data_IF_125459206628
#
_entry.id   IF_125459206628
#
_cell.length_a   1.000
_cell.length_b   1.000
_cell.length_c   1.000
_cell.angle_alpha   90.00
_cell.angle_beta   90.00
_cell.angle_gamma   90.00
#
_symmetry.space_group_name_H-M   'P 1'
#
loop_
_entity.id
_entity.type
_entity.pdbx_description
1 polymer ?
#
# COMPACT_ATOMS: atom_id res chain seq x y z
N UNK A 1 -27.81 22.10 32.07
CA UNK A 1 -27.51 21.50 31.76
C UNK A 1 -26.65 21.01 30.20
N UNK A 2 -25.73 20.70 30.33
CA UNK A 2 -25.22 21.29 28.66
C UNK A 2 -25.08 19.32 28.55
N UNK A 3 -25.84 19.43 27.09
CA UNK A 3 -25.75 17.90 26.23
C UNK A 3 -24.43 17.85 25.65
N UNK A 4 -24.16 16.98 25.57
CA UNK A 4 -22.70 16.32 24.91
C UNK A 4 -22.82 16.92 23.34
N UNK A 5 -21.48 17.56 23.05
CA UNK A 5 -21.56 17.90 21.87
C UNK A 5 -21.12 16.31 20.90
N UNK A 6 -22.14 15.57 19.68
CA UNK A 6 -21.83 14.47 18.97
C UNK A 6 -20.28 14.40 18.57
N UNK A 7 -19.56 14.03 18.67
CA UNK A 7 -18.40 13.84 17.71
C UNK A 7 -18.76 12.63 16.83
N UNK A 8 -19.37 13.51 15.09
CA UNK A 8 -19.68 13.03 14.40
C UNK A 8 -18.41 13.12 13.17
N UNK A 9 -18.31 11.52 13.31
CA UNK A 9 -17.38 11.20 11.79
C UNK A 9 -17.85 11.68 10.68
N UNK A 10 -17.29 13.26 10.21
CA UNK A 10 -17.43 13.76 9.70
C UNK A 10 -17.23 13.38 7.97
N UNK A 11 -17.87 12.99 7.06
CA UNK A 11 -17.69 12.36 6.23
C UNK A 11 -16.56 13.03 5.42
N UNK A 12 -15.58 12.97 5.14
CA UNK A 12 -14.19 14.08 4.50
C UNK A 12 -14.65 14.51 3.04
N UNK A 13 -14.14 15.66 2.83
CA UNK A 13 -14.45 16.57 1.80
C UNK A 13 -13.69 15.65 0.60
N UNK A 14 -13.84 15.53 -0.26
CA UNK A 14 -13.06 14.49 -1.51
C UNK A 14 -12.43 15.21 -1.87
N UNK A 15 -11.71 16.21 -1.82
CA UNK A 15 -10.30 17.31 -1.62
C UNK A 15 -9.48 16.70 -0.48
N UNK A 16 -9.99 16.41 0.50
CA UNK A 16 -9.13 16.16 1.65
C UNK A 16 -8.64 14.48 1.57
N UNK A 17 -9.65 13.69 1.00
CA UNK A 17 -9.56 12.25 0.95
C UNK A 17 -8.36 11.84 -0.14
N UNK A 18 -8.68 13.00 -1.21
CA UNK A 18 -7.55 13.17 -2.04
C UNK A 18 -6.15 13.06 -1.99
N UNK A 19 -5.65 14.42 -0.94
CA UNK A 19 -4.24 14.32 -0.31
C UNK A 19 -4.13 13.38 0.35
N UNK A 20 -4.97 13.04 1.47
CA UNK A 20 -4.45 11.45 2.38
C UNK A 20 -4.40 10.21 1.62
N UNK A 21 -4.90 10.42 0.05
CA UNK A 21 -4.13 8.85 -0.51
C UNK A 21 -2.79 9.79 -1.41
N UNK A 22 -2.54 10.85 -1.83
CA UNK A 22 -1.32 11.47 -1.97
C UNK A 22 -0.43 11.59 -0.97
N UNK A 23 -0.51 11.42 -0.23
CA UNK A 23 0.43 11.01 1.30
C UNK A 23 0.77 10.06 1.02
N UNK A 24 0.18 9.20 1.46
CA UNK A 24 0.44 7.76 1.59
C UNK A 24 1.03 7.13 0.27
N UNK A 25 0.14 7.43 -1.14
CA UNK A 25 1.11 7.05 -2.40
C UNK A 25 2.45 7.97 -2.14
N UNK A 26 2.91 9.07 -1.92
CA UNK A 26 4.20 9.31 -1.65
C UNK A 26 5.12 8.59 -0.91
N UNK A 27 4.46 8.15 0.59
CA UNK A 27 5.14 7.23 1.11
C UNK A 27 5.84 5.88 0.32
N UNK A 28 5.16 5.60 -0.24
CA UNK A 28 5.54 4.16 -1.10
C UNK A 28 6.19 4.47 -1.52
N UNK A 29 6.24 5.27 -2.64
CA UNK A 29 6.86 5.75 -3.60
C UNK A 29 8.46 5.83 -2.80
N UNK A 30 8.31 6.90 -1.48
CA UNK A 30 9.67 6.97 -1.33
C UNK A 30 10.23 5.89 -0.60
N UNK A 31 9.39 4.97 -0.10
CA UNK A 31 10.15 3.89 0.78
C UNK A 31 10.73 2.60 -0.09
N UNK A 32 9.78 2.08 -1.44
CA UNK A 32 10.18 1.44 -2.83
C UNK A 32 11.59 2.32 -3.29
N UNK A 33 11.77 3.60 -3.26
CA UNK A 33 13.13 3.76 -3.55
C UNK A 33 14.30 3.58 -2.64
N UNK A 34 14.05 3.63 -1.54
CA UNK A 34 14.64 3.63 -0.02
C UNK A 34 15.04 1.89 -0.19
N UNK A 35 14.02 1.34 -0.46
CA UNK A 35 14.07 -0.33 -0.58
C UNK A 35 15.38 -0.49 -1.84
N UNK A 36 14.79 -0.17 -2.66
CA UNK A 36 16.17 0.26 -4.22
C UNK A 36 17.58 0.32 -3.95
N UNK A 37 17.71 0.84 -2.55
CA UNK A 37 18.97 1.06 -2.25
C UNK A 37 20.12 -0.26 -2.09
N UNK A 38 19.26 -1.01 -1.62
CA UNK A 38 19.42 -2.40 -1.44
C UNK A 38 19.65 -3.18 -2.45
N UNK A 39 20.40 -2.29 -3.74
CA UNK A 39 20.94 -3.31 -4.86
C UNK A 39 19.13 -4.20 -5.68
N UNK A 40 17.87 -3.92 -5.20
CA UNK A 40 16.97 -4.26 -6.09
C UNK A 40 16.05 -3.13 -6.53
N UNK A 41 16.49 -2.98 -7.84
CA UNK A 41 15.28 -1.67 -8.23
C UNK A 41 13.56 -1.69 -8.06
N UNK A 42 13.48 -0.97 -7.37
CA UNK A 42 11.71 -1.15 -8.18
C UNK A 42 10.99 -0.08 -8.90
N UNK A 43 10.30 -0.08 -9.64
CA UNK A 43 9.67 0.53 -10.85
C UNK A 43 8.36 0.93 -9.84
N UNK A 44 8.09 2.17 -10.04
CA UNK A 44 7.35 3.08 -9.79
C UNK A 44 6.35 3.78 -10.76
N UNK A 45 4.63 3.12 -10.76
CA UNK A 45 4.13 3.43 -11.90
C UNK A 45 2.57 3.95 -11.26
N UNK A 46 2.50 5.04 -11.54
CA UNK A 46 1.23 5.79 -11.71
C UNK A 46 0.43 5.69 -12.30
N UNK A 47 -0.56 4.74 -11.73
CA UNK A 47 -1.73 4.04 -13.34
C UNK A 47 -2.78 5.57 -13.43
N UNK A 48 -3.44 5.83 -12.07
CA UNK A 48 -4.60 6.90 -12.05
C UNK A 48 -3.86 7.68 -10.61
N UNK A 49 -4.79 8.89 -10.96
CA UNK A 49 -5.02 9.50 -9.59
C UNK A 49 -5.05 8.86 -8.36
N UNK A 50 -5.79 7.71 -8.58
CA UNK A 50 -6.07 6.77 -7.15
C UNK A 50 -5.29 5.64 -7.31
N UNK A 51 -4.58 5.20 -8.09
CA UNK A 51 -3.92 4.01 -8.36
C UNK A 51 -2.71 4.23 -8.67
N UNK A 52 -1.59 3.61 -7.53
CA UNK A 52 -0.46 2.79 -8.01
C UNK A 52 -0.17 1.51 -8.04
N UNK A 53 1.14 1.25 -8.92
CA UNK A 53 1.95 0.12 -9.25
C UNK A 53 3.30 0.11 -8.91
N UNK A 54 4.10 -0.67 -8.13
CA UNK A 54 5.14 -0.85 -7.59
C UNK A 54 6.03 -2.28 -7.80
N UNK A 55 6.62 -2.38 -8.80
CA UNK A 55 6.85 -3.77 -9.69
C UNK A 55 8.74 -4.18 -9.23
N UNK A 56 9.13 -5.29 -9.11
CA UNK A 56 10.34 -5.54 -8.96
C UNK A 56 10.39 -6.92 -8.91
N UNK A 57 11.36 -7.38 -9.86
CA UNK A 57 11.78 -8.93 -10.34
C UNK A 57 10.53 -9.57 -10.61
N UNK A 58 9.77 -8.77 -11.14
CA UNK A 58 8.08 -10.06 -11.84
C UNK A 58 7.20 -10.09 -10.34
N UNK A 59 7.65 -9.40 -9.46
CA UNK A 59 6.63 -9.32 -7.95
C UNK A 59 5.82 -7.83 -8.57
N UNK A 60 4.81 -8.07 -8.18
CA UNK A 60 3.55 -6.43 -8.76
C UNK A 60 3.05 -6.32 -6.98
N UNK A 61 3.39 -4.75 -7.03
CA UNK A 61 2.72 -4.67 -5.27
C UNK A 61 1.30 -3.28 -6.63
N UNK A 62 0.01 -3.72 -6.66
CA UNK A 62 -0.66 -3.10 -6.43
C UNK A 62 -2.01 -2.32 -5.66
N UNK A 63 -1.95 -0.83 -5.84
CA UNK A 63 -2.88 -0.31 -4.91
C UNK A 63 -3.85 0.58 -5.44
N UNK A 64 -5.22 0.48 -4.97
CA UNK A 64 -6.25 1.43 -5.47
C UNK A 64 -7.47 2.14 -4.68
N UNK A 65 -6.81 3.38 -4.36
CA UNK A 65 -7.87 3.72 -3.64
C UNK A 65 -8.85 4.74 -4.44
N UNK A 66 -10.30 4.75 -3.50
CA UNK A 66 -11.52 4.98 -4.03
C UNK A 66 -11.97 6.32 -3.02
N UNK A 67 -11.46 7.36 -3.32
CA UNK A 67 -11.98 8.44 -2.63
C UNK A 67 -13.36 8.90 -1.90
N UNK A 68 -14.09 8.23 -2.90
CA UNK A 68 -15.71 8.63 -2.31
C UNK A 68 -16.09 7.25 -1.54
N UNK A 69 -15.24 6.50 -1.32
CA UNK A 69 -15.38 5.51 -0.13
C UNK A 69 -14.45 5.53 0.75
N UNK A 70 -13.54 6.51 0.53
CA UNK A 70 -12.29 6.61 1.73
C UNK A 70 -11.42 5.10 2.05
N UNK A 71 -11.90 4.67 1.13
CA UNK A 71 -11.21 2.88 1.50
C UNK A 71 -10.33 2.49 0.16
N UNK A 72 -9.43 1.76 0.03
CA UNK A 72 -8.78 0.99 -1.39
C UNK A 72 -8.66 -0.20 -1.28
N UNK A 73 -7.86 -1.03 -2.18
CA UNK A 73 -7.38 -2.96 -1.94
C UNK A 73 -5.92 -2.37 -2.44
N UNK A 74 -5.50 -3.42 -2.12
CA UNK A 74 -3.93 -3.49 -2.68
C UNK A 74 -4.27 -5.27 -2.81
N UNK A 75 -3.40 -5.48 -3.70
CA UNK A 75 -2.61 -6.60 -4.03
C UNK A 75 -1.22 -6.94 -4.32
N UNK A 76 -0.53 -7.90 -4.19
CA UNK A 76 0.43 -8.31 -4.54
C UNK A 76 0.82 -9.81 -5.62
N UNK A 77 1.19 -9.81 -6.34
CA UNK A 77 1.13 -10.40 -7.68
C UNK A 77 2.78 -11.02 -7.71
N UNK A 78 2.93 -12.20 -7.30
CA UNK A 78 4.52 -13.02 -7.73
C UNK A 78 4.06 -13.98 -8.41
N UNK A 79 5.00 -14.64 -9.19
CA UNK A 79 5.25 -15.65 -9.89
C UNK A 79 5.47 -17.16 -8.42
N UNK A 80 4.71 -18.07 -8.87
CA UNK A 80 5.37 -19.36 -8.15
C UNK A 80 6.33 -20.21 -8.81
N UNK A 81 6.56 -21.29 -8.10
CA UNK A 81 8.07 -22.08 -8.54
C UNK A 81 7.73 -22.80 -10.16
N UNK A 82 6.39 -22.33 -10.35
CA UNK A 82 5.81 -23.46 -11.87
C UNK A 82 5.44 -21.61 -12.74
N UNK A 83 5.80 -20.56 -12.65
CA UNK A 83 5.96 -19.36 -13.14
C UNK A 83 4.34 -19.10 -13.11
N UNK A 84 3.51 -19.41 -12.09
CA UNK A 84 1.92 -18.88 -12.24
C UNK A 84 1.82 -18.42 -11.29
N UNK A 85 1.42 -17.11 -11.63
CA UNK A 85 0.96 -15.79 -10.63
C UNK A 85 0.09 -16.43 -9.08
N UNK A 86 0.58 -16.66 -8.35
CA UNK A 86 0.25 -16.45 -6.96
C UNK A 86 -0.29 -14.64 -6.53
N UNK A 87 -1.40 -14.57 -5.95
CA UNK A 87 -2.16 -13.24 -5.73
C UNK A 87 -2.21 -13.10 -4.15
N UNK A 88 -1.39 -12.20 -3.75
CA UNK A 88 -2.41 -11.86 -1.69
C UNK A 88 -3.31 -10.62 -2.60
N UNK A 89 -4.27 -10.38 -1.59
CA UNK A 89 -4.80 -9.37 -1.81
C UNK A 89 -5.55 -8.67 0.04
N UNK A 90 -5.81 -7.68 -0.11
CA UNK A 90 -6.64 -7.42 1.10
C UNK A 90 -7.04 -5.63 1.14
N UNK A 91 -7.34 -5.17 2.36
CA UNK A 91 -7.99 -3.73 2.05
C UNK A 91 -7.41 -2.96 2.88
N UNK A 92 -7.43 -1.25 2.93
CA UNK A 92 -7.13 -0.37 3.69
C UNK A 92 -8.27 0.51 3.24
N UNK A 93 -7.91 1.12 4.53
CA UNK A 93 -9.17 2.98 5.27
C UNK A 93 -8.04 3.78 5.44
N UNK A 94 -7.78 4.96 4.76
CA UNK A 94 -6.95 5.94 5.33
C UNK A 94 -7.89 7.11 6.67
N UNK A 95 -7.29 6.89 7.53
CA UNK A 95 -8.23 8.01 8.64
C UNK A 95 -7.65 9.36 8.39
N UNK A 96 -8.61 10.33 8.72
CA UNK A 96 -8.27 11.35 9.71
C UNK A 96 -6.83 12.10 10.23
N UNK A 97 -7.13 11.01 10.86
CA UNK A 97 -5.88 11.32 12.07
C UNK A 97 -4.28 10.91 11.75
N UNK A 98 -4.24 10.55 10.14
CA UNK A 98 -2.97 9.96 9.46
C UNK A 98 -2.72 8.86 9.99
N UNK A 99 -3.87 7.72 10.37
CA UNK A 99 -3.24 5.97 10.43
C UNK A 99 -4.35 5.43 9.10
N UNK A 100 -3.46 4.43 8.70
CA UNK A 100 -4.46 3.48 8.00
C UNK A 100 -4.92 2.14 8.65
N UNK A 101 -6.28 1.97 8.58
CA UNK A 101 -6.53 0.27 8.92
C UNK A 101 -6.40 -0.60 7.53
N UNK A 102 -4.84 -1.26 7.89
CA UNK A 102 -4.89 -2.36 6.83
C UNK A 102 -5.26 -3.75 7.53
N UNK A 103 -6.18 -4.29 6.59
CA UNK A 103 -6.57 -5.84 6.96
C UNK A 103 -6.87 -6.09 8.11
N UNK A 104 -7.79 -4.99 8.86
CA UNK A 104 -8.13 -5.03 10.27
C UNK A 104 -7.18 -4.67 11.29
N UNK A 105 -5.99 -4.32 10.89
CA UNK A 105 -5.00 -3.85 11.59
C UNK A 105 -4.68 -2.27 11.56
N UNK A 106 -4.80 -1.16 12.68
CA UNK A 106 -4.34 0.38 12.40
C UNK A 106 -3.02 0.40 12.55
N UNK A 107 -2.03 0.96 11.72
CA UNK A 107 -0.47 1.70 11.66
C UNK A 107 -1.09 3.07 11.50
N UNK A 108 0.17 3.30 11.97
CA UNK A 108 0.57 4.96 11.13
C UNK A 108 0.79 4.89 9.45
N UNK A 109 1.15 5.69 8.99
CA UNK A 109 0.22 5.76 7.49
C UNK A 109 1.83 5.37 6.67
N UNK A 110 3.00 5.98 8.00
CA UNK A 110 4.15 5.53 7.11
C UNK A 110 5.14 3.89 7.71
N UNK A 111 4.47 3.61 8.74
CA UNK A 111 4.19 2.23 8.88
C UNK A 111 3.84 1.47 7.85
N UNK A 112 2.50 1.70 8.03
CA UNK A 112 1.43 1.06 6.62
C UNK A 112 2.41 0.48 5.14
N UNK A 113 3.02 1.90 4.35
CA UNK A 113 3.58 1.99 3.36
C UNK A 113 5.27 1.23 3.48
N UNK A 114 5.52 0.54 4.63
CA UNK A 114 6.88 0.21 4.64
C UNK A 114 6.56 -1.18 4.92
N UNK A 115 5.25 -1.45 5.19
CA UNK A 115 4.69 -3.03 5.61
C UNK A 115 4.82 -3.23 4.39
N UNK A 116 3.67 -2.44 3.50
CA UNK A 116 3.62 -3.05 1.75
C UNK A 116 4.82 -2.89 1.22
N UNK A 117 5.67 -2.35 1.34
CA UNK A 117 6.56 -2.36 0.49
C UNK A 117 7.55 -3.32 0.54
N UNK A 118 7.70 -3.77 2.16
CA UNK A 118 8.73 -5.29 2.95
C UNK A 118 7.83 -6.23 2.07
N UNK A 119 6.69 -6.29 1.90
CA UNK A 119 5.94 -7.98 2.05
C UNK A 119 6.58 -7.73 0.24
N UNK A 120 6.58 -6.51 -0.39
CA UNK A 120 6.85 -6.77 -1.64
C UNK A 120 8.61 -6.99 -2.28
N UNK A 121 9.24 -6.23 -1.54
CA UNK A 121 10.67 -6.65 -1.33
C UNK A 121 10.91 -8.20 -0.91
N UNK A 122 10.13 -8.39 0.04
CA UNK A 122 10.64 -9.90 0.88
C UNK A 122 10.00 -11.26 -0.82
N UNK A 123 8.82 -10.48 -0.99
CA UNK A 123 8.16 -11.65 -2.20
C UNK A 123 9.46 -11.41 -3.17
N UNK A 124 9.89 -10.40 -4.08
CA UNK A 124 10.92 -10.37 -4.31
C UNK A 124 12.41 -11.34 -4.73
N UNK A 125 12.71 -11.45 -2.89
CA UNK A 125 13.90 -11.84 -3.02
C UNK A 125 13.93 -13.16 -2.30
N UNK A 126 12.36 -14.07 -2.08
CA UNK A 126 12.43 -15.59 -1.62
C UNK A 126 12.78 -16.16 -2.36
N UNK A 127 12.36 -15.52 -4.17
CA UNK A 127 12.75 -15.84 -5.52
C UNK A 127 13.93 -16.12 -5.49
N UNK A 128 14.91 -16.30 -4.58
CA UNK A 128 16.83 -16.19 -4.91
C UNK A 128 16.74 -17.44 -3.99
N UNK A 129 16.43 -17.93 -3.10
CA UNK A 129 16.75 -19.17 -2.47
C UNK A 129 16.74 -20.62 -2.96
N UNK A 130 17.73 -20.50 -3.72
CA UNK A 130 17.57 -21.48 -4.58
C UNK A 130 18.75 -22.50 -3.92
N UNK A 131 18.54 -23.46 -3.05
CA UNK A 131 19.92 -24.65 -2.83
C UNK A 131 20.38 -25.22 -4.09
N UNK A 132 21.63 -24.89 -3.95
CA UNK A 132 21.77 -26.04 -5.39
C UNK A 132 21.76 -27.89 -4.80
N UNK A 133 21.12 -28.12 -5.76
CA UNK A 133 20.83 -29.93 -5.30
C UNK A 133 21.71 -30.81 -5.54
#
# INVERSE_FOLDING_TARGET
MSAPVPFRLTALRSDVRTELWRSFASLLRSYAAAASLNGVEHGVLDLTPGSLEIVVKGSTLRVEYYPTLGRGVWSLTTKDKQERDKQERGTFELNADGTVALDRSEFDMDHAAIHLVGLLTTAATLDRIEVPA
#
